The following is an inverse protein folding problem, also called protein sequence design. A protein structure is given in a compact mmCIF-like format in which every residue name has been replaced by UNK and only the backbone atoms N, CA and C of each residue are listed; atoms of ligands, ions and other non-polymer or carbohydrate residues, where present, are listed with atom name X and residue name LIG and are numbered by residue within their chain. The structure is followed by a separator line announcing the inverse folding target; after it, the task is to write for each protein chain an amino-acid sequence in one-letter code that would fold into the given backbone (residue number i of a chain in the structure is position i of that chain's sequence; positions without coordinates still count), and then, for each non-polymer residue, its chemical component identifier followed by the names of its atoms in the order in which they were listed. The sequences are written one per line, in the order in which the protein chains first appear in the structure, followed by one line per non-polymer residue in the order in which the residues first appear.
data_IF_777920701384
#
_entry.id   IF_777920701384
#
_cell.length_a   1.000
_cell.length_b   1.000
_cell.length_c   1.000
_cell.angle_alpha   90.00
_cell.angle_beta   90.00
_cell.angle_gamma   90.00
#
_symmetry.space_group_name_H-M   'P 1'
#
loop_
_entity.id
_entity.type
_entity.pdbx_description
1 polymer ?
#
# COMPACT_ATOMS: atom_id res chain seq x y z
N UNK A 1 4.35 -39.48 -3.82
CA UNK A 1 4.96 -39.88 -2.89
C UNK A 1 6.52 -38.75 -2.41
N UNK A 2 7.56 -38.71 -3.15
CA UNK A 2 8.48 -38.14 -3.24
C UNK A 2 8.19 -36.18 -2.76
N UNK A 3 7.20 -36.06 -4.18
CA UNK A 3 7.03 -34.29 -4.02
C UNK A 3 6.28 -34.47 -2.42
N UNK A 4 5.33 -35.03 -1.82
CA UNK A 4 4.92 -35.09 -0.64
C UNK A 4 5.66 -34.70 0.59
N UNK A 5 6.77 -35.67 0.26
CA UNK A 5 7.72 -35.76 1.78
C UNK A 5 8.74 -34.49 1.34
N UNK A 6 9.22 -34.17 0.33
CA UNK A 6 10.05 -33.05 0.06
C UNK A 6 9.54 -31.71 0.42
N UNK A 7 7.62 -31.67 -0.03
CA UNK A 7 7.12 -29.78 0.69
C UNK A 7 7.01 -30.31 1.45
N UNK A 8 6.39 -31.08 2.47
CA UNK A 8 6.06 -31.61 3.65
C UNK A 8 6.71 -31.35 5.29
N UNK A 9 8.24 -31.43 4.64
CA UNK A 9 9.49 -32.33 5.68
C UNK A 9 8.93 -33.56 6.99
N UNK A 10 7.52 -34.19 6.04
CA UNK A 10 6.60 -34.99 6.99
C UNK A 10 8.23 -36.19 7.54
N UNK A 11 8.24 -36.38 8.61
CA UNK A 11 8.54 -38.12 9.06
C UNK A 11 8.07 -38.65 8.04
N UNK A 12 8.73 -39.79 7.72
CA UNK A 12 8.02 -41.14 7.16
C UNK A 12 7.20 -41.89 7.37
N UNK A 13 7.33 -41.97 8.76
CA UNK A 13 5.93 -42.46 9.86
C UNK A 13 4.46 -41.78 9.63
N UNK A 14 4.31 -40.47 9.12
CA UNK A 14 3.20 -39.91 8.86
C UNK A 14 2.12 -40.66 7.37
N UNK A 15 3.23 -41.25 6.60
CA UNK A 15 2.47 -41.90 5.56
C UNK A 15 1.38 -42.85 5.39
N UNK A 16 1.89 -44.02 6.43
CA UNK A 16 1.08 -44.67 6.78
C UNK A 16 -0.41 -44.86 7.28
N UNK A 17 -0.43 -44.03 8.09
CA UNK A 17 -1.92 -43.25 8.65
C UNK A 17 -2.72 -42.17 7.64
N UNK A 18 -2.04 -41.68 6.78
CA UNK A 18 -2.51 -40.56 5.91
C UNK A 18 -3.72 -40.93 5.20
N UNK A 19 -5.35 -40.31 5.43
CA UNK A 19 -6.12 -40.52 4.59
C UNK A 19 -6.40 -38.98 3.68
N UNK A 20 -7.38 -39.07 2.98
CA UNK A 20 -8.10 -37.90 2.04
C UNK A 20 -8.69 -36.74 2.41
N UNK A 21 -9.36 -37.40 3.67
CA UNK A 21 -9.95 -36.49 4.72
C UNK A 21 -9.06 -35.48 5.09
N UNK A 22 -7.50 -35.94 5.19
CA UNK A 22 -6.86 -34.85 5.73
C UNK A 22 -5.70 -33.76 5.29
N UNK A 23 -6.49 -34.15 3.50
CA UNK A 23 -5.63 -33.26 2.64
C UNK A 23 -6.81 -32.40 2.29
N UNK A 24 -6.56 -30.69 2.17
CA UNK A 24 -7.90 -29.75 2.30
C UNK A 24 -7.16 -28.87 1.12
N UNK A 25 -7.96 -27.92 0.23
CA UNK A 25 -7.54 -26.90 -0.30
C UNK A 25 -6.96 -25.34 0.01
N UNK A 26 -5.67 -25.08 -0.45
CA UNK A 26 -4.99 -23.98 -0.22
C UNK A 26 -5.20 -23.21 -1.41
N UNK A 27 -4.99 -21.67 -0.77
CA UNK A 27 -5.25 -20.52 -1.80
C UNK A 27 -3.73 -20.82 -3.02
N UNK A 28 -3.49 -20.27 -4.17
CA UNK A 28 -2.23 -20.25 -5.27
C UNK A 28 -2.27 -21.92 -5.78
N UNK A 29 -3.43 -22.84 -5.75
CA UNK A 29 -2.93 -24.13 -5.90
C UNK A 29 -2.04 -24.98 -5.18
N UNK A 30 -1.95 -24.57 -3.36
CA UNK A 30 -1.67 -25.28 -2.71
C UNK A 30 -2.38 -26.31 -2.10
N UNK A 31 -1.78 -27.06 -1.28
CA UNK A 31 -2.86 -27.97 0.09
C UNK A 31 -2.23 -28.12 0.77
N UNK A 32 -3.32 -28.06 2.08
CA UNK A 32 -2.81 -28.21 3.55
C UNK A 32 -3.26 -30.37 3.87
N UNK A 33 -2.47 -30.31 4.72
CA UNK A 33 -2.43 -31.85 5.10
C UNK A 33 -1.96 -31.94 6.45
N UNK A 34 -3.48 -31.87 7.47
CA UNK A 34 -3.06 -32.40 8.67
C UNK A 34 -2.27 -34.03 9.31
N UNK A 35 -1.25 -34.21 9.20
CA UNK A 35 -0.26 -35.23 9.36
C UNK A 35 -0.37 -35.75 11.29
N UNK A 36 -0.45 -36.93 11.44
CA UNK A 36 -0.59 -37.80 12.82
C UNK A 36 -1.86 -37.09 13.37
N UNK A 37 -2.69 -36.86 12.56
CA UNK A 37 -4.29 -36.91 13.13
C UNK A 37 -4.72 -37.70 14.49
N UNK A 38 -5.41 -37.07 15.47
CA UNK A 38 -5.88 -37.51 16.37
C UNK A 38 -4.48 -37.96 17.63
N UNK A 39 -3.49 -37.65 17.24
CA UNK A 39 -2.00 -38.11 18.44
C UNK A 39 -1.74 -36.51 18.31
N UNK A 40 -0.91 -36.89 19.65
CA UNK A 40 -0.09 -35.78 20.75
C UNK A 40 0.87 -35.15 19.93
N UNK A 41 1.43 -35.82 18.16
CA UNK A 41 2.10 -35.21 17.59
C UNK A 41 1.37 -34.77 16.33
N UNK A 42 0.32 -34.50 16.13
CA UNK A 42 -0.55 -33.90 15.35
C UNK A 42 0.02 -32.43 15.04
N UNK A 43 0.08 -32.06 13.96
CA UNK A 43 0.38 -30.68 12.74
C UNK A 43 -0.31 -30.11 11.52
N UNK A 44 -0.61 -29.65 11.04
CA UNK A 44 -0.42 -28.92 10.01
C UNK A 44 0.84 -28.72 9.43
N UNK A 45 0.98 -29.30 7.99
CA UNK A 45 1.93 -29.09 6.76
C UNK A 45 1.24 -28.73 5.41
N UNK A 46 2.26 -28.38 4.43
CA UNK A 46 1.58 -27.67 3.27
C UNK A 46 2.02 -28.27 2.06
N UNK A 47 1.15 -28.43 0.98
CA UNK A 47 1.81 -28.93 -0.58
C UNK A 47 1.99 -27.53 -1.04
N UNK A 48 3.34 -27.64 -1.51
CA UNK A 48 3.55 -26.79 -2.97
C UNK A 48 2.69 -27.21 -4.33
N UNK A 49 2.44 -25.64 -4.58
CA UNK A 49 1.86 -26.34 -6.57
C UNK A 49 2.12 -27.55 -7.43
N UNK A 50 3.32 -27.87 -7.08
CA UNK A 50 3.84 -28.93 -7.62
C UNK A 50 3.31 -29.99 -6.95
N UNK A 51 3.74 -30.24 -5.98
CA UNK A 51 3.40 -31.70 -4.77
C UNK A 51 2.07 -31.62 -5.11
N UNK A 52 1.17 -30.63 -5.19
CA UNK A 52 -0.90 -30.45 -4.96
C UNK A 52 -0.77 -31.28 -6.47
N UNK A 53 0.10 -30.24 -7.56
CA UNK A 53 -0.36 -31.09 -8.80
C UNK A 53 -0.06 -32.81 -8.82
N UNK A 54 1.09 -33.37 -8.32
CA UNK A 54 1.54 -34.28 -8.40
C UNK A 54 0.85 -35.09 -7.67
N UNK A 55 0.33 -34.40 -6.45
CA UNK A 55 -0.59 -35.64 -5.57
C UNK A 55 -1.88 -35.74 -6.59
N UNK A 56 -2.62 -34.71 -6.55
CA UNK A 56 -3.91 -34.81 -7.69
C UNK A 56 -3.89 -35.71 -9.18
N UNK A 57 -2.86 -35.70 -9.79
CA UNK A 57 -2.54 -36.62 -11.10
C UNK A 57 -2.40 -38.19 -10.64
N UNK A 58 -1.82 -38.04 -9.67
CA UNK A 58 -1.96 -39.74 -8.87
C UNK A 58 -3.05 -39.90 -8.33
N UNK A 59 -3.82 -39.12 -7.72
CA UNK A 59 -5.08 -39.24 -7.37
C UNK A 59 -6.54 -40.16 -8.42
N UNK A 60 -6.16 -39.36 -9.28
CA UNK A 60 -6.79 -39.12 -10.97
C UNK A 60 -6.33 -40.65 -11.28
N UNK A 61 -5.52 -40.94 -11.85
CA UNK A 61 -5.26 -42.15 -12.01
C UNK A 61 -5.60 -43.28 -11.39
N UNK A 62 -5.36 -43.73 -9.81
CA UNK A 62 -6.26 -44.45 -9.13
C UNK A 62 -7.42 -44.29 -9.31
N UNK A 63 -8.39 -43.11 -9.64
CA UNK A 63 -9.79 -42.81 -10.47
C UNK A 63 -9.85 -44.00 -11.47
N UNK A 64 -9.20 -43.71 -12.72
CA UNK A 64 -9.10 -44.77 -13.88
C UNK A 64 -9.03 -45.53 -13.89
N UNK A 65 -8.26 -46.12 -12.83
CA UNK A 65 -7.86 -47.88 -12.73
C UNK A 65 -9.03 -48.16 -11.87
N UNK A 66 -10.22 -47.77 -11.77
CA UNK A 66 -11.88 -48.06 -10.75
C UNK A 66 -11.56 -47.81 -9.58
N UNK A 67 -10.40 -47.53 -8.99
CA UNK A 67 -10.54 -47.17 -7.29
C UNK A 67 -12.07 -45.99 -7.48
N UNK A 68 -12.35 -46.38 -6.23
CA UNK A 68 -13.53 -45.41 -5.41
C UNK A 68 -12.99 -44.45 -4.32
N UNK A 69 -12.38 -43.74 -4.76
CA UNK A 69 -12.03 -42.27 -3.60
C UNK A 69 -12.65 -41.83 -2.77
N UNK A 70 -12.67 -42.60 -1.33
CA UNK A 70 -13.58 -41.86 -0.06
C UNK A 70 -12.47 -41.11 0.90
N UNK A 71 -13.57 -39.82 1.22
CA UNK A 71 -12.56 -39.50 2.67
C UNK A 71 -11.72 -40.08 3.79
N UNK A 72 -11.77 -41.40 3.66
CA UNK A 72 -11.28 -42.28 4.54
C UNK A 72 -10.42 -43.25 3.93
N UNK A 73 -10.09 -42.92 2.24
CA UNK A 73 -9.02 -43.69 1.46
C UNK A 73 -7.55 -43.45 1.85
N UNK A 74 -6.68 -43.96 2.09
CA UNK A 74 -5.76 -44.11 1.95
C UNK A 74 -5.13 -42.72 1.47
N UNK A 75 -3.82 -41.79 1.61
CA UNK A 75 -3.27 -40.81 0.29
C UNK A 75 -2.31 -41.32 -0.57
N UNK A 76 -1.57 -42.57 0.07
CA UNK A 76 -1.00 -43.28 -0.69
C UNK A 76 -1.06 -44.90 -0.42
N UNK A 77 -1.34 -45.67 -1.67
CA UNK A 77 -1.54 -46.99 -1.34
C UNK A 77 -0.11 -47.99 -1.84
N UNK A 78 -0.20 -49.16 -1.38
CA UNK A 78 0.76 -49.82 -1.83
C UNK A 78 0.52 -50.54 -3.53
N UNK A 79 1.52 -50.93 -3.46
CA UNK A 79 1.71 -50.98 -5.56
C UNK A 79 0.80 -52.43 -5.66
N UNK A 80 0.20 -51.99 -6.80
CA UNK A 80 -1.02 -53.67 -7.27
C UNK A 80 -0.71 -53.49 -8.64
N UNK A 81 -1.33 -53.89 -9.45
CA UNK A 81 -1.82 -54.60 -11.16
C UNK A 81 -2.85 -53.64 -11.62
N UNK A 82 -3.58 -53.76 -11.11
CA UNK A 82 -5.02 -53.92 -11.22
C UNK A 82 -6.40 -52.72 -9.96
N UNK A 83 -7.02 -51.34 -10.15
CA UNK A 83 -7.42 -50.99 -9.56
C UNK A 83 -8.62 -51.52 -8.74
N UNK A 84 -9.01 -52.39 -9.45
CA UNK A 84 -10.23 -53.53 -8.71
C UNK A 84 -9.20 -54.22 -7.32
N UNK A 85 -8.24 -54.19 -7.13
CA UNK A 85 -7.93 -55.15 -6.06
C UNK A 85 -8.00 -54.02 -4.43
N UNK A 86 -8.23 -54.89 -3.51
CA UNK A 86 -8.57 -54.44 -1.71
C UNK A 86 -7.06 -53.62 -1.99
N UNK A 87 -7.76 -52.16 -1.62
CA UNK A 87 -6.48 -50.67 -1.31
C UNK A 87 -5.99 -51.16 0.38
N UNK A 88 -4.88 -51.36 0.02
CA UNK A 88 -4.04 -51.39 1.09
C UNK A 88 -3.21 -49.95 1.24
N UNK A 89 -3.06 -49.27 2.13
CA UNK A 89 -1.97 -48.27 2.38
C UNK A 89 -0.92 -48.69 2.26
N UNK A 90 -0.46 -47.48 1.50
CA UNK A 90 1.51 -47.65 1.82
C UNK A 90 1.98 -47.89 3.10
N UNK A 91 2.59 -49.44 3.45
CA UNK A 91 3.10 -49.01 5.00
C UNK A 91 4.39 -48.45 4.94
N UNK A 92 4.73 -48.25 6.03
CA UNK A 92 6.23 -47.18 6.45
C UNK A 92 7.49 -48.03 5.49
N UNK A 93 7.47 -49.32 5.70
CA UNK A 93 8.39 -49.96 5.19
C UNK A 93 8.59 -50.09 3.72
N UNK A 94 7.33 -49.70 2.92
CA UNK A 94 6.69 -49.45 1.31
C UNK A 94 7.61 -48.56 1.01
N UNK A 95 7.53 -47.19 1.85
CA UNK A 95 7.68 -46.01 1.45
C UNK A 95 9.23 -45.76 1.52
N UNK A 96 9.57 -46.06 2.56
CA UNK A 96 11.38 -46.65 2.60
C UNK A 96 11.52 -47.10 1.67
N UNK A 97 11.31 -48.21 0.95
CA UNK A 97 11.49 -49.06 -0.10
C UNK A 97 11.50 -47.89 -1.67
N UNK A 98 10.27 -47.55 -1.57
CA UNK A 98 10.09 -46.58 -2.54
C UNK A 98 11.42 -45.18 -2.61
N UNK A 99 11.89 -44.46 -1.40
CA UNK A 99 12.69 -43.32 -1.65
C UNK A 99 13.91 -44.49 -2.10
N UNK A 100 14.09 -45.81 -1.80
CA UNK A 100 15.35 -46.47 -1.95
C UNK A 100 15.45 -46.74 -3.13
N UNK A 101 14.64 -47.49 -3.82
CA UNK A 101 14.51 -47.05 -5.18
C UNK A 101 14.88 -45.86 -6.28
N UNK A 102 14.12 -44.75 -5.52
CA UNK A 102 14.24 -43.61 -6.27
C UNK A 102 16.04 -43.09 -5.95
N UNK A 103 16.52 -43.15 -4.78
CA UNK A 103 18.19 -42.90 -4.89
C UNK A 103 18.98 -43.58 -6.19
N UNK A 104 18.49 -44.68 -5.66
CA UNK A 104 19.52 -45.65 -6.85
C UNK A 104 18.94 -45.49 -8.37
N UNK A 105 17.63 -44.89 -8.40
CA UNK A 105 17.43 -44.94 -10.05
C UNK A 105 18.30 -43.38 -10.45
N UNK A 106 18.66 -42.42 -9.19
CA UNK A 106 18.74 -41.20 -9.21
C UNK A 106 20.38 -41.28 -9.37
N UNK A 107 21.37 -42.45 -8.93
CA UNK A 107 22.65 -42.56 -9.46
C UNK A 107 23.39 -42.40 -8.12
N UNK A 108 22.39 -42.11 -6.98
CA UNK A 108 23.35 -41.47 -5.57
C UNK A 108 23.47 -42.88 -4.98
N UNK A 109 24.96 -43.03 -5.04
CA UNK A 109 25.50 -44.19 -4.05
C UNK A 109 25.52 -43.79 -2.89
N UNK A 110 25.06 -44.91 -1.49
CA UNK A 110 24.40 -44.40 0.01
C UNK A 110 26.18 -45.34 0.25
N UNK A 111 26.80 -44.68 0.89
CA UNK A 111 28.43 -44.80 1.47
C UNK A 111 28.20 -44.79 3.13
N UNK A 112 28.11 -45.99 4.14
CA UNK A 112 28.03 -46.04 5.21
C UNK A 112 29.73 -45.68 5.50
N UNK A 113 29.19 -44.94 6.87
CA UNK A 113 30.16 -44.28 7.60
C UNK A 113 29.99 -44.59 9.26
N UNK A 114 30.67 -45.68 9.10
CA UNK A 114 30.22 -46.86 10.86
C UNK A 114 29.04 -46.93 11.16
N UNK A 115 28.43 -46.14 11.72
CA UNK A 115 26.61 -47.00 11.49
C UNK A 115 25.94 -45.92 11.11
N UNK A 116 26.42 -44.67 10.27
CA UNK A 116 25.48 -43.92 9.52
C UNK A 116 25.59 -44.19 8.18
N UNK A 117 24.42 -43.73 7.45
CA UNK A 117 24.64 -43.18 6.17
C UNK A 117 24.78 -42.18 5.49
N UNK A 118 26.09 -40.98 4.73
CA UNK A 118 26.57 -39.76 4.53
C UNK A 118 25.09 -39.28 3.97
N UNK A 119 24.59 -40.07 2.68
CA UNK A 119 22.85 -39.62 2.68
C UNK A 119 21.96 -40.28 3.57
N UNK A 120 20.95 -39.22 4.18
CA UNK A 120 19.71 -39.91 4.53
C UNK A 120 18.99 -40.03 3.65
N UNK A 121 18.35 -41.72 3.65
CA UNK A 121 16.87 -41.65 2.68
C UNK A 121 16.01 -40.85 2.91
N UNK A 122 15.53 -41.45 4.21
CA UNK A 122 13.93 -41.40 5.14
C UNK A 122 14.20 -39.39 5.40
N UNK A 123 15.38 -39.19 5.89
CA UNK A 123 15.66 -38.18 7.02
C UNK A 123 16.10 -37.03 5.66
N UNK A 124 16.84 -37.41 4.65
CA UNK A 124 16.75 -36.21 4.14
C UNK A 124 16.24 -34.93 3.59
N UNK A 125 14.84 -35.80 2.93
CA UNK A 125 13.78 -34.35 2.70
C UNK A 125 13.46 -33.90 3.64
N UNK A 126 13.64 -34.31 4.86
CA UNK A 126 13.06 -33.33 5.95
C UNK A 126 14.10 -32.34 6.40
N UNK A 127 15.38 -33.23 6.40
CA UNK A 127 16.55 -32.33 6.66
C UNK A 127 17.11 -31.20 5.54
N UNK A 128 16.40 -31.27 4.03
CA UNK A 128 16.63 -30.41 3.25
C UNK A 128 15.30 -29.38 3.46
N UNK A 129 14.35 -28.96 4.03
CA UNK A 129 12.97 -28.88 4.14
C UNK A 129 13.34 -28.14 5.53
N UNK A 130 13.76 -28.62 6.73
CA UNK A 130 14.39 -27.46 7.67
C UNK A 130 15.80 -26.68 7.37
N UNK A 131 16.65 -26.93 6.53
CA UNK A 131 17.29 -26.45 6.34
C UNK A 131 17.02 -25.39 5.57
N UNK A 132 16.03 -25.17 4.73
CA UNK A 132 15.87 -24.33 3.86
C UNK A 132 14.84 -23.22 4.80
N UNK A 133 13.65 -23.79 5.95
CA UNK A 133 13.28 -22.76 6.80
C UNK A 133 14.07 -22.00 7.81
N UNK A 134 15.34 -22.77 8.26
CA UNK A 134 16.06 -22.12 9.04
C UNK A 134 17.28 -20.91 8.38
N UNK A 135 17.26 -20.91 7.28
CA UNK A 135 18.00 -20.37 6.41
C UNK A 135 17.55 -19.11 5.85
N UNK A 136 16.06 -18.93 6.42
CA UNK A 136 15.15 -17.68 5.78
C UNK A 136 15.07 -16.96 7.28
N UNK A 137 15.54 -15.76 7.08
CA UNK A 137 15.16 -14.36 8.46
C UNK A 137 14.02 -13.98 8.20
N UNK A 138 13.48 -14.24 7.16
CA UNK A 138 11.73 -13.56 6.82
C UNK A 138 10.90 -14.46 7.68
N UNK A 139 11.01 -15.57 8.00
CA UNK A 139 9.93 -16.66 8.66
C UNK A 139 9.98 -16.61 9.98
N UNK A 140 8.75 -16.32 10.88
CA UNK A 140 8.92 -16.38 12.22
C UNK A 140 9.75 -18.15 13.15
N UNK A 141 10.56 -18.07 13.92
CA UNK A 141 10.81 -19.26 14.62
C UNK A 141 9.54 -20.01 15.15
N UNK A 142 8.92 -19.85 15.40
CA UNK A 142 7.18 -20.14 16.29
C UNK A 142 7.01 -21.05 14.87
N UNK A 143 6.52 -20.36 13.67
CA UNK A 143 6.06 -20.85 12.40
C UNK A 143 7.31 -22.16 12.24
N UNK A 144 8.43 -21.44 11.81
CA UNK A 144 9.20 -23.16 11.83
C UNK A 144 9.60 -24.18 12.42
N UNK A 145 9.35 -24.09 13.95
CA UNK A 145 8.78 -25.31 14.72
C UNK A 145 7.63 -25.80 14.25
N UNK A 146 6.45 -25.42 14.16
CA UNK A 146 5.41 -25.85 13.99
C UNK A 146 5.21 -26.10 12.83
N UNK A 147 6.03 -25.97 11.04
CA UNK A 147 6.17 -26.54 10.15
C UNK A 147 6.92 -27.97 10.28
N UNK A 148 7.83 -27.82 11.19
CA UNK A 148 8.54 -29.01 11.38
C UNK A 148 7.48 -29.76 12.26
N UNK A 149 6.51 -29.42 12.79
CA UNK A 149 5.94 -30.76 14.17
C UNK A 149 6.62 -31.06 15.03
N UNK A 150 7.58 -30.12 15.57
CA UNK A 150 8.00 -29.91 16.74
C UNK A 150 7.57 -29.51 18.18
N UNK A 151 7.20 -30.35 19.16
CA UNK A 151 6.79 -29.59 20.99
C UNK A 151 6.89 -28.40 20.81
N UNK A 152 6.28 -27.25 21.04
CA UNK A 152 5.87 -26.01 21.27
C UNK A 152 7.08 -25.91 23.27
N UNK A 153 7.45 -25.76 23.29
CA UNK A 153 8.13 -25.07 25.07
C UNK A 153 6.79 -24.22 24.94
N UNK A 154 6.82 -24.33 26.58
CA UNK A 154 6.03 -23.11 26.82
C UNK A 154 5.77 -21.35 26.09
N UNK A 155 6.59 -21.08 26.14
CA UNK A 155 6.99 -19.64 25.74
C UNK A 155 6.62 -19.62 24.23
N UNK A 156 6.20 -20.91 23.76
CA UNK A 156 6.32 -21.04 22.30
C UNK A 156 4.29 -21.24 21.84
N UNK A 157 3.66 -21.43 22.95
CA UNK A 157 1.92 -21.46 23.18
C UNK A 157 1.79 -20.66 22.71
N UNK A 158 1.94 -19.40 22.95
CA UNK A 158 1.56 -18.32 22.60
C UNK A 158 0.53 -17.84 21.35
N UNK A 159 1.46 -18.67 20.35
CA UNK A 159 1.41 -18.61 19.01
C UNK A 159 0.21 -19.75 18.36
N UNK A 160 -0.92 -19.69 18.73
CA UNK A 160 -1.90 -20.27 17.57
C UNK A 160 -2.29 -19.67 16.83
N UNK A 161 -0.87 -19.69 15.35
CA UNK A 161 -1.45 -19.14 14.76
C UNK A 161 -2.53 -20.41 13.25
N UNK A 162 -3.62 -19.56 13.19
CA UNK A 162 -4.21 -19.98 12.45
C UNK A 162 -3.76 -20.96 11.07
N UNK A 163 -4.80 -21.91 10.32
CA UNK A 163 -3.76 -22.33 8.98
C UNK A 163 -3.30 -21.43 8.12
N UNK A 164 -4.17 -20.56 8.10
CA UNK A 164 -3.77 -19.10 6.88
C UNK A 164 -2.48 -18.39 7.78
N UNK A 165 -2.53 -18.33 8.30
CA UNK A 165 -1.07 -17.57 8.74
C UNK A 165 -0.35 -18.18 8.96
N UNK A 166 -0.10 -19.66 9.02
CA UNK A 166 1.16 -20.57 8.94
C UNK A 166 1.15 -20.60 7.40
N UNK A 167 0.16 -20.48 6.69
CA UNK A 167 0.05 -20.89 5.11
C UNK A 167 0.87 -19.26 4.99
N UNK A 168 0.59 -18.29 4.94
CA UNK A 168 1.10 -17.05 4.53
C UNK A 168 2.78 -17.10 4.75
N UNK A 169 3.11 -17.86 5.77
CA UNK A 169 4.84 -18.12 6.28
C UNK A 169 5.39 -19.39 5.03
N UNK A 170 4.46 -20.16 5.04
CA UNK A 170 5.22 -21.44 3.61
C UNK A 170 5.00 -20.58 2.71
N UNK A 171 4.08 -19.83 1.73
CA UNK A 171 4.18 -18.68 0.91
C UNK A 171 5.72 -18.49 0.45
N UNK A 172 6.32 -18.03 1.51
CA UNK A 172 7.67 -17.45 1.37
C UNK A 172 8.31 -18.21 0.37
N UNK A 173 8.50 -19.76 0.96
CA UNK A 173 9.22 -20.52 0.53
C UNK A 173 8.84 -21.64 -0.63
N UNK A 174 7.70 -21.75 -1.01
CA UNK A 174 7.56 -22.18 -2.01
C UNK A 174 8.29 -22.22 -3.13
N UNK A 175 9.40 -21.04 -3.49
CA UNK A 175 10.01 -21.23 -4.52
C UNK A 175 11.22 -22.38 -4.52
N UNK A 176 11.66 -21.87 -2.72
CA UNK A 176 12.96 -22.71 -2.93
C UNK A 176 12.86 -24.27 -2.18
N UNK A 177 11.31 -24.61 -2.15
CA UNK A 177 11.05 -26.17 -1.99
C UNK A 177 10.19 -27.00 -3.20
N UNK A 178 10.08 -26.03 -4.46
CA UNK A 178 9.91 -26.53 -5.75
C UNK A 178 10.77 -27.35 -6.30
N UNK A 179 10.74 -28.95 -6.69
CA UNK A 179 12.07 -30.14 -6.96
C UNK A 179 12.25 -29.23 -8.50
N UNK A 180 11.61 -29.63 -9.33
CA UNK A 180 11.64 -29.50 -10.82
C UNK A 180 11.93 -27.96 -11.07
N UNK A 181 13.05 -27.53 -12.20
CA UNK A 181 13.64 -26.37 -12.30
C UNK A 181 12.50 -25.55 -13.33
N UNK A 182 11.78 -26.48 -13.81
CA UNK A 182 11.49 -26.21 -15.48
C UNK A 182 10.06 -25.52 -14.15
N UNK A 183 8.90 -26.11 -12.80
CA UNK A 183 8.39 -26.06 -12.71
C UNK A 183 8.32 -24.48 -11.49
N UNK A 184 9.80 -24.43 -11.12
CA UNK A 184 10.42 -23.23 -10.47
C UNK A 184 10.24 -22.02 -11.04
N UNK A 185 11.04 -22.09 -12.25
CA UNK A 185 11.26 -21.26 -13.31
C UNK A 185 9.69 -20.99 -13.46
N UNK A 186 9.01 -21.57 -13.84
CA UNK A 186 7.75 -21.00 -14.21
C UNK A 186 7.19 -20.37 -13.78
N UNK A 187 6.95 -20.67 -12.16
CA UNK A 187 6.50 -20.27 -10.79
C UNK A 187 7.03 -18.91 -10.96
N UNK A 188 8.44 -18.44 -10.44
CA UNK A 188 8.99 -17.37 -10.69
C UNK A 188 8.65 -16.21 -11.64
N UNK A 189 8.58 -16.95 -13.05
CA UNK A 189 7.83 -16.16 -14.43
C UNK A 189 6.78 -15.03 -13.62
N UNK A 190 5.83 -16.31 -13.54
CA UNK A 190 4.13 -15.43 -13.40
C UNK A 190 4.47 -14.94 -11.88
N UNK A 191 5.03 -14.79 -10.96
CA UNK A 191 5.20 -14.09 -10.17
C UNK A 191 5.87 -12.72 -10.43
N UNK A 192 6.62 -12.89 -11.53
CA UNK A 192 7.07 -11.16 -12.25
C UNK A 192 6.22 -10.37 -12.66
N UNK A 193 5.43 -11.82 -13.54
CA UNK A 193 4.42 -10.82 -14.21
C UNK A 193 3.73 -10.19 -13.55
N UNK A 194 2.77 -10.90 -12.39
CA UNK A 194 1.83 -10.12 -11.29
C UNK A 194 2.35 -9.55 -10.45
N UNK A 195 4.13 -9.18 -10.77
CA UNK A 195 4.05 -7.86 -10.07
C UNK A 195 4.63 -6.89 -10.98
N UNK A 196 4.88 -7.18 -12.16
CA UNK A 196 4.68 -6.37 -12.89
C UNK A 196 3.41 -5.46 -13.65
N UNK A 197 2.03 -6.38 -13.61
CA UNK A 197 0.87 -5.98 -13.72
C UNK A 197 0.72 -4.92 -12.43
N UNK A 198 1.02 -5.53 -11.57
CA UNK A 198 0.78 -4.80 -10.20
C UNK A 198 1.40 -3.42 -10.34
N UNK A 199 2.72 -3.10 -10.81
CA UNK A 199 3.31 -1.86 -11.26
C UNK A 199 3.04 -1.20 -11.80
N UNK A 200 2.73 -1.83 -13.01
CA UNK A 200 2.20 -0.77 -13.85
C UNK A 200 0.71 0.00 -13.77
N UNK A 201 -0.57 -0.91 -12.94
CA UNK A 201 -1.71 -0.72 -12.54
C UNK A 201 -1.15 0.25 -11.77
N UNK A 202 -0.03 0.65 -10.28
CA UNK A 202 -0.04 1.28 -9.63
C UNK A 202 0.75 2.96 -10.06
N UNK A 203 1.55 2.78 -11.09
CA UNK A 203 2.03 3.22 -12.09
C UNK A 203 1.12 4.22 -12.83
N UNK A 204 0.20 3.57 -13.20
CA UNK A 204 -1.09 4.34 -13.89
C UNK A 204 -1.47 5.06 -13.21
N UNK A 205 -2.27 4.51 -12.36
CA UNK A 205 -3.05 5.35 -11.10
C UNK A 205 -2.37 6.16 -10.69
N UNK A 206 -1.19 6.34 -10.55
CA UNK A 206 -0.16 7.75 -9.80
C UNK A 206 -0.39 8.68 -10.90
N UNK A 207 -0.17 8.22 -12.22
CA UNK A 207 0.17 9.28 -13.61
C UNK A 207 -1.14 9.84 -13.42
N UNK A 208 -2.38 8.99 -14.01
CA UNK A 208 -3.55 9.90 -13.82
C UNK A 208 -3.88 10.63 -12.54
N UNK A 209 -3.46 10.33 -11.15
CA UNK A 209 -3.48 11.58 -10.06
C UNK A 209 -2.52 12.51 -10.40
N UNK A 210 -1.45 12.36 -11.35
CA UNK A 210 -0.81 13.62 -11.46
C UNK A 210 -1.31 14.45 -12.48
N UNK A 211 -1.31 14.05 -13.80
CA UNK A 211 -2.28 14.48 -14.86
C UNK A 211 -3.25 15.34 -14.32
N UNK A 212 -4.34 14.84 -13.48
CA UNK A 212 -5.65 15.90 -13.12
C UNK A 212 -4.84 16.93 -12.23
N UNK A 213 -4.02 16.87 -11.37
CA UNK A 213 -3.63 17.45 -10.21
C UNK A 213 -2.79 19.01 -11.41
N UNK A 214 -1.81 18.63 -12.49
CA UNK A 214 -1.28 19.61 -13.40
C UNK A 214 -2.41 20.09 -14.07
N UNK A 215 -3.80 19.64 -14.77
CA UNK A 215 -4.92 20.49 -15.09
C UNK A 215 -5.45 21.03 -14.10
N UNK A 216 -5.58 20.82 -12.53
CA UNK A 216 -6.25 21.65 -11.95
C UNK A 216 -4.98 22.95 -12.15
N UNK A 217 -3.71 22.75 -11.65
CA UNK A 217 -2.60 24.02 -11.37
C UNK A 217 -2.70 24.71 -12.73
N UNK A 218 -2.76 24.32 -14.03
CA UNK A 218 -2.91 25.07 -15.32
C UNK A 218 -3.99 25.81 -14.96
N UNK A 219 -5.36 25.84 -14.92
CA UNK A 219 -6.42 25.93 -14.55
C UNK A 219 -5.88 27.49 -13.66
N UNK A 220 -5.88 27.05 -12.86
CA UNK A 220 -5.55 28.23 -11.65
C UNK A 220 -3.88 29.20 -11.93
N UNK A 221 -3.38 29.01 -13.00
CA UNK A 221 -2.51 29.70 -13.38
C UNK A 221 -3.30 30.64 -14.75
N UNK A 222 -3.80 29.92 -15.20
CA UNK A 222 -4.71 31.10 -15.81
C UNK A 222 -5.30 32.07 -15.40
N UNK A 223 -6.39 31.43 -14.16
CA UNK A 223 -7.26 32.80 -13.67
C UNK A 223 -5.72 33.33 -12.71
N UNK A 224 -4.64 33.15 -12.27
CA UNK A 224 -4.02 34.09 -12.03
C UNK A 224 -3.67 35.15 -12.54
N UNK A 225 -3.34 34.83 -13.85
CA UNK A 225 -2.45 35.70 -14.98
C UNK A 225 -4.07 36.15 -15.81
N UNK A 226 -5.32 36.07 -15.20
CA UNK A 226 -6.09 37.34 -15.72
C UNK A 226 -6.23 38.29 -14.58
N UNK A 227 -6.09 37.77 -13.28
CA UNK A 227 -6.37 38.75 -12.23
C UNK A 227 -5.40 39.93 -12.51
N UNK A 228 -3.62 39.37 -12.83
CA UNK A 228 -2.86 40.02 -13.12
C UNK A 228 -2.96 41.44 -14.34
N UNK A 229 -3.38 40.77 -14.91
CA UNK A 229 -3.70 41.64 -16.40
C UNK A 229 -5.13 42.77 -15.58
N UNK A 230 -6.17 42.44 -14.87
CA UNK A 230 -6.84 43.37 -14.64
C UNK A 230 -5.94 44.56 -13.64
N UNK A 231 -5.74 43.68 -12.73
CA UNK A 231 -4.68 44.72 -11.77
C UNK A 231 -3.70 45.51 -12.49
N UNK A 232 -2.97 45.31 -13.45
CA UNK A 232 -2.73 46.10 -14.37
C UNK A 232 -3.12 47.35 -14.90
N UNK A 233 -4.20 47.48 -15.26
CA UNK A 233 -5.08 47.95 -16.16
C UNK A 233 -5.40 48.87 -14.70
N UNK A 234 -6.00 48.78 -14.02
CA UNK A 234 -6.01 49.30 -12.72
C UNK A 234 -5.35 50.18 -12.90
N UNK A 235 -3.83 49.50 -11.94
CA UNK A 235 -2.77 50.74 -11.96
C UNK A 235 -2.33 51.86 -12.39
N UNK A 236 -2.78 51.18 -14.27
CA UNK A 236 -2.78 52.19 -15.07
C UNK A 236 -3.55 53.62 -15.14
N UNK A 237 -4.57 53.25 -14.74
CA UNK A 237 -5.86 54.28 -14.94
C UNK A 237 -5.64 55.13 -13.67
N UNK A 238 -5.20 54.39 -12.65
CA UNK A 238 -4.87 54.95 -11.37
C UNK A 238 -3.92 56.06 -11.69
N UNK A 239 -3.05 55.73 -12.19
CA UNK A 239 -1.70 56.53 -12.18
C UNK A 239 -2.04 58.03 -13.62
N UNK A 240 -3.00 57.49 -13.89
CA UNK A 240 -3.79 58.52 -15.36
C UNK A 240 -4.41 59.61 -14.79
N UNK A 241 -5.25 59.20 -13.74
CA UNK A 241 -5.99 60.31 -12.67
C UNK A 241 -5.05 60.96 -12.01
N UNK A 242 -3.86 60.08 -11.48
CA UNK A 242 -3.83 61.08 -10.44
C UNK A 242 -2.45 62.42 -11.50
N UNK A 243 -1.57 61.48 -12.28
CA UNK A 243 -1.54 62.95 -13.36
C UNK A 243 -2.22 64.16 -14.23
N UNK A 244 -3.99 63.64 -14.35
CA UNK A 244 -4.71 64.80 -14.52
C UNK A 244 -5.30 65.06 -13.46
N UNK A 245 -5.40 65.06 -12.03
CA UNK A 245 -5.35 65.62 -10.81
C UNK A 245 -4.25 66.60 -10.01
N UNK A 246 -3.01 66.26 -10.84
CA UNK A 246 -1.97 67.05 -10.45
C UNK A 246 -1.76 67.61 -11.25
N UNK A 247 -2.38 67.87 -12.51
CA UNK A 247 -2.10 68.94 -13.38
C UNK A 247 -2.46 69.90 -13.02
N UNK A 248 -2.13 71.08 -12.93
CA UNK A 248 -2.02 72.75 -12.72
C UNK A 248 -3.27 73.70 -13.22
N UNK A 249 -3.63 73.40 -14.32
CA UNK A 249 -4.44 74.03 -15.14
C UNK A 249 -5.95 73.11 -15.35
N UNK A 250 -6.27 72.35 -14.54
CA UNK A 250 -7.49 71.38 -14.11
C UNK A 250 -8.90 72.60 -13.49
N UNK A 251 -9.89 72.85 -14.48
CA UNK A 251 -10.83 74.18 -14.30
C UNK A 251 -11.50 73.89 -12.45
N UNK A 252 -11.18 72.65 -12.20
CA UNK A 252 -11.78 72.20 -10.75
C UNK A 252 -11.62 73.30 -9.59
N UNK A 253 -9.83 73.52 -9.59
CA UNK A 253 -9.20 74.42 -8.72
C UNK A 253 -8.68 75.90 -8.88
N UNK A 254 -9.47 76.63 -8.78
CA UNK A 254 -9.35 77.99 -9.31
C UNK A 254 -8.25 79.13 -8.49
N UNK A 255 -7.45 77.98 -7.46
CA UNK A 255 -6.16 79.14 -6.94
C UNK A 255 -5.43 78.28 -6.78
N UNK A 256 -4.48 77.54 -6.72
CA UNK A 256 -3.01 76.35 -6.95
C UNK A 256 -2.12 76.78 -5.49
N UNK A 257 -2.73 76.53 -4.61
CA UNK A 257 -1.74 76.97 -3.32
C UNK A 257 -1.62 74.87 -3.39
N UNK A 258 -0.49 75.06 -2.55
CA UNK A 258 0.07 73.72 -1.87
C UNK A 258 -0.99 73.37 -1.04
N UNK A 259 -1.39 71.96 -1.21
CA UNK A 259 -2.08 71.37 -0.52
C UNK A 259 -2.31 71.12 0.75
N UNK A 260 -3.41 72.03 1.00
CA UNK A 260 -3.84 72.09 2.63
C UNK A 260 -4.00 70.56 3.36
N UNK A 261 -3.21 70.02 3.86
CA UNK A 261 -2.76 68.95 4.72
C UNK A 261 -4.13 68.80 6.05
N UNK A 262 -5.56 68.66 5.65
CA UNK A 262 -6.57 68.30 6.16
C UNK A 262 -7.05 67.19 5.76
N UNK A 263 -5.99 65.81 6.05
CA UNK A 263 -5.79 64.89 6.68
C UNK A 263 -6.85 64.60 8.21
N UNK A 264 -6.92 65.78 8.40
CA UNK A 264 -7.48 65.88 9.92
C UNK A 264 -8.64 65.69 10.48
N UNK A 265 -9.45 65.40 9.53
CA UNK A 265 -11.18 65.49 9.72
C UNK A 265 -11.56 64.05 9.38
N UNK A 266 -10.70 63.22 9.12
CA UNK A 266 -11.09 61.62 8.38
C UNK A 266 -11.59 60.69 9.98
N UNK A 267 -12.79 60.28 10.11
CA UNK A 267 -12.62 59.22 10.94
C UNK A 267 -12.73 57.98 10.53
N UNK A 268 -12.29 56.99 11.00
CA UNK A 268 -12.42 55.48 10.59
C UNK A 268 -13.58 54.21 11.72
N UNK A 269 -14.63 53.77 10.73
CA UNK A 269 -15.24 53.09 11.53
C UNK A 269 -15.19 51.78 10.87
N UNK A 270 -14.23 50.58 12.34
CA UNK A 270 -14.06 49.02 11.40
C UNK A 270 -15.51 48.56 11.25
N UNK A 271 -15.78 47.86 10.06
CA UNK A 271 -17.25 46.90 10.06
C UNK A 271 -16.42 45.35 10.45
N UNK A 272 -15.56 44.99 9.77
CA UNK A 272 -14.61 44.15 10.04
C UNK A 272 -13.44 43.52 9.82
N UNK A 273 -12.66 42.78 9.76
CA UNK A 273 -11.07 42.57 9.42
C UNK A 273 -10.76 43.02 8.01
N UNK A 274 -11.73 42.68 6.89
CA UNK A 274 -11.79 43.00 5.89
C UNK A 274 -12.66 44.45 5.26
N UNK A 275 -13.06 45.61 6.05
CA UNK A 275 -14.02 46.26 5.94
C UNK A 275 -14.07 47.15 6.57
N UNK A 276 -14.10 48.31 6.16
CA UNK A 276 -14.34 49.93 7.15
C UNK A 276 -14.79 51.07 6.52
N UNK A 277 -15.68 51.51 7.24
CA UNK A 277 -15.61 52.88 7.03
C UNK A 277 -15.40 54.38 7.22
N UNK A 278 -14.98 55.13 5.67
CA UNK A 278 -14.15 56.34 6.19
C UNK A 278 -15.37 57.72 6.25
N UNK A 279 -14.96 58.37 7.22
CA UNK A 279 -15.96 59.52 7.23
C UNK A 279 -15.16 60.68 7.04
N UNK A 280 -15.81 61.92 6.54
CA UNK A 280 -15.16 62.68 6.21
C UNK A 280 -16.20 63.99 7.40
N UNK A 281 -15.52 64.52 8.70
CA UNK A 281 -16.49 65.18 9.63
C UNK A 281 -16.48 66.55 8.96
N UNK A 282 -15.67 67.20 8.28
CA UNK A 282 -15.84 68.21 7.67
C UNK A 282 -16.90 68.70 6.65
N UNK A 283 -17.35 67.41 5.94
CA UNK A 283 -18.05 67.63 4.55
C UNK A 283 -19.60 66.72 5.08
N UNK A 284 -19.02 66.37 5.90
CA UNK A 284 -20.62 64.94 6.66
C UNK A 284 -20.94 63.37 6.11
N UNK A 285 -19.94 63.45 4.80
CA UNK A 285 -20.01 62.28 3.87
C UNK A 285 -18.84 61.26 4.35
N UNK A 286 -19.83 60.15 4.02
CA UNK A 286 -19.26 58.75 4.39
C UNK A 286 -18.99 57.63 3.33
N UNK A 287 -17.76 57.10 3.11
CA UNK A 287 -17.36 56.11 2.04
C UNK A 287 -17.09 54.59 2.74
N UNK A 288 -17.90 53.65 2.28
CA UNK A 288 -17.60 52.58 2.72
C UNK A 288 -16.18 51.75 1.66
N UNK A 289 -15.20 50.94 2.55
CA UNK A 289 -13.40 51.20 1.95
C UNK A 289 -13.85 49.44 2.37
N UNK A 290 -12.85 48.71 1.50
CA UNK A 290 -12.87 47.03 1.88
C UNK A 290 -11.25 47.29 1.55
N UNK A 291 -10.78 46.34 2.77
CA UNK A 291 -9.14 45.86 2.56
C UNK A 291 -9.38 44.46 1.77
N UNK A 292 -8.33 44.09 1.06
CA UNK A 292 -8.29 42.54 0.51
C UNK A 292 -6.63 42.71 0.47
N UNK A 293 -5.98 41.43 0.83
CA UNK A 293 -4.55 41.74 0.29
C UNK A 293 -3.47 42.83 0.07
N UNK A 294 -4.01 43.29 1.67
CA UNK A 294 -3.01 44.84 1.39
C UNK A 294 -3.22 45.87 0.59
N UNK A 295 -4.04 45.86 -0.15
CA UNK A 295 -4.83 46.52 -0.85
C UNK A 295 -6.15 47.36 -0.27
N UNK A 296 -6.47 48.53 -0.48
CA UNK A 296 -7.49 49.22 -0.56
C UNK A 296 -8.77 49.57 -1.48
N UNK A 297 -9.47 49.44 -1.23
CA UNK A 297 -10.93 49.41 -2.43
C UNK A 297 -12.48 50.38 -2.13
N UNK A 298 -12.59 51.08 -2.39
CA UNK A 298 -13.77 52.17 -2.56
C UNK A 298 -14.78 52.43 -3.48
N UNK A 299 -15.95 52.50 -3.31
CA UNK A 299 -17.18 52.90 -4.59
C UNK A 299 -16.58 54.56 -4.68
N UNK A 300 -16.09 54.24 -6.23
CA UNK A 300 -15.75 55.76 -6.93
C UNK A 300 -17.60 56.73 -6.81
N UNK A 301 -17.22 57.77 -6.76
CA UNK A 301 -17.99 58.71 -6.76
C UNK A 301 -18.30 60.10 -6.44
N UNK A 302 -18.95 61.28 -6.89
CA UNK A 302 -18.40 62.48 -7.02
C UNK A 302 -18.10 63.17 -5.57
N UNK A 303 -18.45 62.86 -4.41
CA UNK A 303 -18.16 63.10 -2.85
C UNK A 303 -16.98 63.30 -3.10
N UNK A 304 -17.01 64.52 -1.57
CA UNK A 304 -15.43 64.94 -1.45
C UNK A 304 -14.70 64.10 -0.97
N UNK A 305 -15.05 63.46 -0.12
CA UNK A 305 -15.01 62.35 0.73
C UNK A 305 -14.36 61.05 0.29
N UNK A 306 -14.93 60.71 -1.17
CA UNK A 306 -13.74 59.70 -1.97
C UNK A 306 -12.46 60.65 -2.53
N UNK A 307 -12.69 61.76 -2.81
CA UNK A 307 -11.33 62.31 -3.07
C UNK A 307 -10.35 61.94 -2.32
N UNK A 308 -10.30 62.70 -0.99
CA UNK A 308 -9.71 62.62 0.23
C UNK A 308 -9.49 61.31 0.64
N UNK A 309 -10.09 60.28 0.49
CA UNK A 309 -9.54 59.06 0.11
C UNK A 309 -8.91 58.07 -0.28
N UNK A 310 -9.06 58.33 -2.15
CA UNK A 310 -7.91 58.35 -3.06
C UNK A 310 -6.65 58.69 -2.21
N UNK A 311 -6.64 59.70 -2.25
CA UNK A 311 -5.37 60.67 -1.96
C UNK A 311 -4.77 60.16 -0.73
N UNK A 312 -5.51 59.31 0.42
CA UNK A 312 -5.18 58.76 1.97
C UNK A 312 -4.35 57.38 1.13
N UNK A 313 -4.97 56.92 0.46
CA UNK A 313 -4.81 55.39 0.09
C UNK A 313 -3.50 55.59 -1.07
N UNK A 314 -2.95 56.78 -0.99
CA UNK A 314 -1.67 57.13 -2.16
C UNK A 314 -0.68 57.45 -1.00
N UNK A 315 -0.99 57.35 0.00
CA UNK A 315 0.37 57.97 1.01
C UNK A 315 0.69 56.39 1.58
N UNK A 316 1.84 56.07 1.71
CA UNK A 316 2.46 55.15 2.19
C UNK A 316 2.41 54.90 3.99
N UNK A 317 2.18 56.23 4.77
CA UNK A 317 2.18 56.25 5.62
C UNK A 317 0.95 55.91 6.40
N UNK A 318 -0.09 56.39 5.36
CA UNK A 318 -1.48 55.94 6.25
C UNK A 318 -2.09 54.70 6.52
N UNK A 319 -1.41 53.76 5.94
CA UNK A 319 -1.75 52.14 6.56
C UNK A 319 -0.80 51.98 7.55
N UNK A 320 0.31 52.66 8.02
CA UNK A 320 0.95 52.62 9.54
C UNK A 320 -0.43 53.17 9.87
N UNK A 321 -0.85 54.23 9.75
CA UNK A 321 -1.65 55.56 10.95
C UNK A 321 -3.10 54.62 11.14
N UNK A 322 -3.37 54.09 10.18
CA UNK A 322 -5.01 53.14 10.05
C UNK A 322 -4.66 51.59 11.20
N UNK A 323 -3.24 51.46 11.20
CA UNK A 323 -2.78 50.17 12.23
C UNK A 323 -2.45 50.43 13.98
N UNK A 324 -2.22 51.71 13.96
CA UNK A 324 -1.64 52.42 15.16
C UNK A 324 -2.53 52.82 16.22
N UNK A 325 -3.59 53.19 15.31
CA UNK A 325 -4.85 53.77 16.34
C UNK A 325 -6.09 53.05 16.59
N UNK A 326 -5.51 52.74 18.17
CA UNK A 326 -6.58 51.79 18.38
C UNK A 326 -7.90 52.57 19.54
N UNK A 327 -8.49 53.07 18.15
CA UNK A 327 -9.37 53.93 19.05
C UNK A 327 -10.71 53.10 19.27
N UNK A 328 -10.87 52.92 19.99
CA UNK A 328 -12.18 52.20 21.46
C UNK A 328 -12.69 53.77 21.21
N UNK A 329 -13.92 53.28 20.84
CA UNK A 329 -15.31 54.30 21.18
C UNK A 329 -16.38 53.59 22.08
N UNK A 330 -16.24 53.48 23.37
CA UNK A 330 -16.78 53.02 24.48
C UNK A 330 -18.59 53.85 23.89
N UNK A 331 -19.84 53.21 24.27
CA UNK A 331 -20.95 53.52 24.17
C UNK A 331 -21.31 53.80 22.36
#
# INVERSE_FOLDING_TARGET
MIHFVASTGARIGAIEALQLRHVVDMPDKCQAVTLYDGTNEEYTAFLTPEASSILSEYLEERRRDGEVLLPQSPVFRSTYRIGVQKVIPLSRVGAIGIISRAIRKAGLYRNKAGNRYEIQADHGFRKRFATILKLRNDISYSVTERLLGHKQNLDLSYFRGTREEIFREFRKIILDLTVSDEERLALQNRLKDEKIDRLQFEKESKISGLEETAKKLLERIEALETERKETRLINSRVKETINRESDPSNPHFPDGGPFDTRLVNLEVEEINADSMVVYDSEFGESINVVLRKNQVYCRLDKSSTCKHVLFALANSKFYEIVKKNDIKVDV
#
